data_IF_531442964063
#
_entry.id   IF_531442964063
#
_cell.length_a   1.000
_cell.length_b   1.000
_cell.length_c   1.000
_cell.angle_alpha   90.00
_cell.angle_beta   90.00
_cell.angle_gamma   90.00
#
_symmetry.space_group_name_H-M   'P 1'
#
loop_
_entity.id
_entity.type
_entity.pdbx_description
1 polymer ?
#
# COMPACT_ATOMS: atom_id res chain seq x y z
N UNK A 1 20.73 -28.78 -21.76
CA UNK A 1 19.64 -27.55 -21.93
C UNK A 1 20.21 -26.47 -20.70
N UNK A 2 20.75 -25.69 -21.87
CA UNK A 2 20.61 -24.43 -20.36
C UNK A 2 19.52 -23.64 -20.74
N UNK A 3 18.39 -23.44 -19.92
CA UNK A 3 17.56 -22.70 -19.85
C UNK A 3 17.81 -21.50 -19.70
N UNK A 4 18.03 -20.19 -20.44
CA UNK A 4 18.48 -19.03 -20.84
C UNK A 4 16.90 -18.41 -19.53
N UNK A 5 16.77 -17.92 -18.48
CA UNK A 5 16.31 -17.42 -17.54
C UNK A 5 16.25 -15.84 -17.80
N UNK A 6 15.07 -15.57 -18.55
CA UNK A 6 15.38 -14.14 -18.71
C UNK A 6 14.90 -13.50 -17.31
N UNK A 7 16.33 -12.48 -17.66
CA UNK A 7 16.47 -12.23 -16.52
C UNK A 7 15.77 -10.99 -16.08
N UNK A 8 15.33 -11.07 -14.35
CA UNK A 8 13.93 -10.06 -14.39
C UNK A 8 14.54 -8.21 -14.64
N UNK A 9 14.06 -7.67 -15.41
CA UNK A 9 14.17 -6.56 -15.53
C UNK A 9 13.54 -5.56 -15.03
N UNK A 10 13.56 -4.62 -13.62
CA UNK A 10 12.43 -3.58 -13.10
C UNK A 10 12.94 -2.69 -14.07
N UNK A 11 13.63 -1.97 -14.37
CA UNK A 11 13.69 -0.91 -15.55
C UNK A 11 12.79 -0.76 -16.60
N UNK A 12 12.57 -2.00 -16.90
CA UNK A 12 11.65 -2.26 -17.77
C UNK A 12 9.93 -1.92 -17.87
N UNK A 13 9.86 -2.40 -16.25
CA UNK A 13 8.46 -2.86 -15.68
C UNK A 13 8.18 -1.11 -15.52
N UNK A 14 8.97 -0.22 -14.56
CA UNK A 14 9.04 0.96 -14.49
C UNK A 14 8.42 1.93 -15.61
N UNK A 15 9.39 1.44 -17.07
CA UNK A 15 8.47 2.79 -17.93
C UNK A 15 7.30 2.85 -18.32
N UNK A 16 6.46 1.78 -17.76
CA UNK A 16 5.19 2.07 -18.12
C UNK A 16 4.46 1.81 -17.03
N UNK A 17 5.09 1.72 -15.47
CA UNK A 17 4.22 1.93 -13.98
C UNK A 17 3.65 3.07 -13.73
N UNK A 18 2.13 3.59 -13.53
CA UNK A 18 1.50 3.87 -12.70
C UNK A 18 2.42 4.45 -11.44
N UNK A 19 2.80 5.79 -11.26
CA UNK A 19 2.86 6.63 -9.99
C UNK A 19 3.06 5.21 -8.79
N UNK A 20 1.48 4.35 -8.41
CA UNK A 20 1.42 3.35 -7.59
C UNK A 20 2.05 2.20 -7.77
N UNK A 21 2.87 1.74 -8.78
CA UNK A 21 3.12 0.60 -8.52
C UNK A 21 4.52 0.33 -8.46
N UNK A 22 5.66 1.58 -8.31
CA UNK A 22 6.63 1.88 -8.63
C UNK A 22 7.37 1.23 -6.89
N UNK A 23 6.28 2.24 -5.69
CA UNK A 23 6.94 1.01 -4.68
C UNK A 23 6.56 -0.59 -4.39
N UNK A 24 5.96 -0.85 -4.99
CA UNK A 24 5.56 -2.20 -5.46
C UNK A 24 7.16 -3.01 -5.99
N UNK A 25 7.51 -2.63 -6.98
CA UNK A 25 8.63 -2.86 -7.64
C UNK A 25 9.80 -2.95 -6.79
N UNK A 26 10.18 -1.18 -6.13
CA UNK A 26 11.00 -0.99 -5.05
C UNK A 26 10.89 -2.11 -3.98
N UNK A 27 9.46 -2.40 -3.26
CA UNK A 27 9.81 -3.40 -2.17
C UNK A 27 10.18 -4.96 -3.28
N UNK A 28 9.64 -5.50 -3.71
CA UNK A 28 9.95 -6.58 -4.60
C UNK A 28 11.32 -6.72 -5.19
N UNK A 29 12.31 -5.25 -5.57
CA UNK A 29 13.75 -5.85 -5.50
C UNK A 29 14.48 -5.92 -4.52
N UNK A 30 13.88 -5.52 -3.41
CA UNK A 30 14.52 -5.84 -1.85
C UNK A 30 14.37 -7.27 -1.26
N UNK A 31 13.34 -8.09 -1.53
CA UNK A 31 13.08 -9.25 -1.69
C UNK A 31 14.18 -10.01 -2.17
N UNK A 32 15.03 -10.86 -1.41
CA UNK A 32 16.39 -11.51 -1.60
C UNK A 32 16.22 -13.27 -1.36
N UNK A 33 15.43 -13.66 -2.25
CA UNK A 33 14.45 -15.11 -2.43
C UNK A 33 15.39 -15.75 -3.51
N UNK A 34 16.01 -16.79 -3.95
CA UNK A 34 15.99 -17.24 -5.12
C UNK A 34 14.77 -18.05 -5.62
N UNK A 35 14.23 -19.11 -5.00
CA UNK A 35 13.29 -20.24 -5.74
C UNK A 35 12.47 -20.45 -4.63
N UNK A 36 11.15 -19.15 -3.88
CA UNK A 36 10.63 -19.56 -3.41
C UNK A 36 9.40 -20.11 -3.94
N UNK A 37 8.67 -21.12 -3.29
CA UNK A 37 7.54 -22.02 -3.54
C UNK A 37 6.21 -21.59 -3.17
N UNK A 38 6.08 -21.26 -1.97
CA UNK A 38 4.94 -20.64 -1.02
C UNK A 38 4.80 -19.45 -1.29
N UNK A 39 4.39 -18.34 -1.95
CA UNK A 39 3.91 -17.28 -2.32
C UNK A 39 2.61 -16.32 -2.11
N UNK A 40 2.68 -15.58 -0.94
CA UNK A 40 1.48 -15.14 -0.45
C UNK A 40 1.50 -13.60 -0.91
N UNK A 41 0.22 -12.58 -1.56
CA UNK A 41 0.65 -11.36 -1.69
C UNK A 41 -0.81 -10.90 -1.12
N UNK A 42 -0.38 -10.24 -0.04
CA UNK A 42 -1.81 -9.88 0.54
C UNK A 42 -2.59 -8.29 0.37
N UNK A 43 -3.35 -8.28 0.12
CA UNK A 43 -3.97 -7.17 -0.60
C UNK A 43 -4.08 -7.34 -1.91
N UNK A 44 -4.21 -7.85 -3.13
CA UNK A 44 -3.46 -8.23 -4.00
C UNK A 44 -4.39 -7.38 -5.11
N UNK A 45 -5.61 -6.95 -4.41
CA UNK A 45 -6.44 -6.26 -5.95
C UNK A 45 -6.81 -6.59 -6.99
N UNK A 46 -6.48 -6.35 -8.02
CA UNK A 46 -6.76 -6.90 -9.46
C UNK A 46 -5.74 -7.44 -9.57
N UNK A 47 -4.17 -7.79 -8.97
CA UNK A 47 -3.50 -9.41 -9.09
C UNK A 47 -2.46 -7.91 -9.93
N UNK A 48 -2.32 -6.51 -10.18
CA UNK A 48 -1.47 -6.06 -10.74
C UNK A 48 0.30 -6.37 -10.18
N UNK A 49 0.19 -6.72 -8.88
CA UNK A 49 1.59 -6.93 -8.10
C UNK A 49 1.74 -7.92 -8.27
N UNK A 50 0.71 -8.89 -8.11
CA UNK A 50 0.92 -10.27 -8.09
C UNK A 50 1.20 -11.06 -9.32
N UNK A 51 1.19 -10.59 -9.89
CA UNK A 51 1.52 -10.95 -11.58
C UNK A 51 3.15 -10.53 -11.63
N UNK A 52 3.40 -9.46 -11.74
CA UNK A 52 4.92 -9.39 -11.46
C UNK A 52 5.70 -10.05 -10.39
N UNK A 53 4.80 -10.97 -9.57
CA UNK A 53 5.40 -11.93 -8.21
C UNK A 53 5.80 -13.41 -9.27
N UNK A 54 4.74 -13.51 -9.73
CA UNK A 54 4.42 -14.66 -10.61
C UNK A 54 5.52 -14.40 -11.40
N UNK A 55 5.66 -13.80 -12.82
CA UNK A 55 6.30 -13.73 -13.63
C UNK A 55 7.74 -13.27 -12.80
N UNK A 56 8.71 -12.70 -12.08
CA UNK A 56 9.67 -13.07 -11.05
C UNK A 56 9.81 -14.47 -10.86
N UNK A 57 9.13 -15.27 -10.40
CA UNK A 57 9.28 -16.78 -9.81
C UNK A 57 7.90 -17.62 -10.32
N UNK A 58 8.48 -18.14 -11.32
CA UNK A 58 7.84 -18.87 -12.82
C UNK A 58 7.01 -19.75 -12.09
N UNK A 59 7.90 -21.04 -11.04
CA UNK A 59 8.39 -21.99 -10.86
C UNK A 59 6.95 -21.77 -9.61
N UNK A 60 7.02 -20.77 -8.57
CA UNK A 60 6.62 -20.69 -7.44
C UNK A 60 4.90 -20.94 -7.98
N UNK A 61 4.29 -21.28 -6.53
CA UNK A 61 3.04 -21.39 -6.33
C UNK A 61 2.37 -19.91 -5.36
N UNK A 62 1.71 -19.19 -6.66
CA UNK A 62 1.54 -17.74 -5.95
C UNK A 62 -0.39 -17.59 -5.81
N UNK A 63 -0.37 -17.39 -4.64
CA UNK A 63 -1.50 -16.81 -3.99
C UNK A 63 -1.95 -15.07 -4.09
N UNK A 64 -3.04 -14.97 -4.78
CA UNK A 64 -3.15 -13.40 -4.28
C UNK A 64 -4.57 -13.73 -3.18
N UNK A 65 -4.45 -12.76 -2.17
CA UNK A 65 -5.18 -12.32 -1.19
C UNK A 65 -6.19 -11.15 -1.18
N UNK A 66 -7.09 -11.01 -0.94
CA UNK A 66 -8.12 -9.92 -0.75
C UNK A 66 -9.48 -10.55 -0.95
N UNK A 67 -10.02 -9.30 0.55
CA UNK A 67 -11.25 -9.25 0.96
C UNK A 67 -12.18 -9.40 -0.35
N UNK A 68 -12.42 -8.19 -1.24
CA UNK A 68 -13.10 -8.02 -2.27
C UNK A 68 -12.94 -9.04 -3.31
N UNK A 69 -14.14 -9.97 -3.56
CA UNK A 69 -14.43 -10.53 -4.54
C UNK A 69 -14.96 -10.15 -6.20
N UNK A 70 -15.09 -8.75 -5.77
CA UNK A 70 -15.04 -7.69 -7.19
C UNK A 70 -13.63 -8.01 -7.56
N UNK A 71 -13.06 -7.70 -7.09
CA UNK A 71 -11.41 -7.04 -7.63
C UNK A 71 -10.48 -8.88 -7.70
N UNK A 72 -10.70 -9.66 -7.14
CA UNK A 72 -10.41 -11.17 -7.59
C UNK A 72 -11.31 -11.63 -8.63
N UNK A 73 -12.07 -11.28 -8.81
CA UNK A 73 -12.68 -11.60 -10.43
C UNK A 73 -12.18 -11.07 -11.54
N UNK A 74 -12.06 -10.04 -11.28
CA UNK A 74 -11.14 -9.03 -12.03
C UNK A 74 -9.77 -9.92 -12.26
N UNK A 75 -9.09 -10.20 -11.55
CA UNK A 75 -7.98 -10.92 -11.03
C UNK A 75 -7.60 -11.79 -12.04
N UNK A 76 -8.49 -12.84 -11.46
CA UNK A 76 -8.65 -14.36 -12.06
C UNK A 76 -8.82 -14.27 -13.78
N UNK A 77 -9.32 -13.05 -14.33
CA UNK A 77 -9.61 -13.32 -15.84
C UNK A 77 -8.50 -12.99 -16.31
N UNK A 78 -7.50 -12.21 -15.70
CA UNK A 78 -6.76 -11.54 -16.35
C UNK A 78 -4.99 -12.51 -15.80
N UNK A 79 -4.93 -12.94 -15.24
CA UNK A 79 -4.49 -13.98 -14.33
C UNK A 79 -4.46 -15.67 -13.73
N UNK A 80 -5.10 -16.77 -14.73
CA UNK A 80 -5.95 -17.80 -14.52
C UNK A 80 -4.48 -19.09 -13.74
N UNK A 81 -3.54 -18.37 -14.13
CA UNK A 81 -2.47 -19.10 -13.44
C UNK A 81 -2.21 -19.11 -12.07
N UNK A 82 -2.76 -17.85 -11.79
CA UNK A 82 -2.23 -17.71 -10.07
C UNK A 82 -3.59 -17.91 -9.44
N UNK A 83 -3.39 -18.62 -8.48
CA UNK A 83 -4.50 -18.44 -7.17
C UNK A 83 -5.05 -17.33 -6.26
N UNK A 84 -6.16 -17.23 -6.44
CA UNK A 84 -7.05 -16.08 -6.36
C UNK A 84 -8.21 -16.89 -4.51
N UNK A 85 -7.55 -16.05 -3.68
CA UNK A 85 -8.34 -16.44 -2.52
C UNK A 85 -9.32 -15.19 -1.86
N UNK A 86 -10.26 -15.54 -1.49
CA UNK A 86 -11.10 -14.11 -0.47
C UNK A 86 -10.39 -14.28 0.46
N UNK A 87 -10.44 -13.48 1.21
CA UNK A 87 -10.19 -13.68 2.97
C UNK A 87 -10.19 -12.26 3.84
N UNK A 88 -10.56 -12.14 5.22
CA UNK A 88 -9.96 -11.22 5.59
C UNK A 88 -8.76 -11.56 6.55
N UNK A 89 -7.89 -10.03 5.76
CA UNK A 89 -6.35 -10.07 6.33
C UNK A 89 -6.24 -9.45 7.41
N UNK A 90 -6.97 -9.16 8.46
CA UNK A 90 -7.05 -8.98 9.89
C UNK A 90 -6.61 -10.55 10.86
N UNK A 91 -7.84 -11.58 10.19
CA UNK A 91 -7.27 -12.84 10.54
C UNK A 91 -6.70 -13.84 9.82
N UNK A 92 -6.05 -13.72 8.65
CA UNK A 92 -5.66 -14.53 7.54
C UNK A 92 -4.30 -15.34 8.21
N UNK A 93 -4.23 -16.64 7.76
CA UNK A 93 -3.11 -17.12 8.02
C UNK A 93 -2.67 -18.01 6.60
N UNK A 94 -1.33 -18.62 6.28
CA UNK A 94 -1.26 -19.04 5.40
C UNK A 94 -1.55 -20.57 5.62
N UNK A 95 -2.13 -20.71 4.50
CA UNK A 95 -2.52 -22.96 4.33
C UNK A 95 -0.78 -23.37 4.32
N UNK A 96 -0.31 -22.85 4.31
CA UNK A 96 1.24 -23.59 4.58
C UNK A 96 2.17 -22.43 4.86
N UNK A 97 3.47 -22.87 5.48
CA UNK A 97 4.62 -21.92 5.63
C UNK A 97 5.19 -21.18 4.60
N UNK A 98 4.68 -20.19 4.48
CA UNK A 98 5.35 -19.21 3.20
C UNK A 98 6.79 -18.91 3.15
N UNK A 99 7.23 -18.93 1.96
CA UNK A 99 8.67 -18.86 1.57
C UNK A 99 8.38 -17.22 1.50
N UNK A 100 7.13 -16.22 1.00
CA UNK A 100 6.99 -14.94 0.88
C UNK A 100 5.95 -14.87 1.34
N UNK A 101 5.60 -13.32 2.32
CA UNK A 101 4.34 -13.11 2.22
C UNK A 101 4.42 -11.81 1.68
N UNK A 102 3.98 -11.28 0.68
CA UNK A 102 4.11 -10.01 0.60
C UNK A 102 2.92 -9.09 0.59
N UNK A 103 3.10 -8.28 0.94
CA UNK A 103 1.73 -6.94 1.00
C UNK A 103 2.15 -5.06 0.42
N UNK A 104 1.41 -4.91 -0.55
CA UNK A 104 1.62 -3.35 -0.91
C UNK A 104 1.08 -2.44 -0.87
N UNK A 105 0.39 -1.95 0.32
CA UNK A 105 -0.22 -0.48 0.24
C UNK A 105 -1.80 -1.74 0.43
N UNK A 106 -1.84 -2.55 1.14
CA UNK A 106 -2.75 -2.89 1.83
C UNK A 106 -3.13 -2.84 3.31
N UNK A 107 -1.71 -3.17 4.12
CA UNK A 107 -2.18 -3.38 5.21
C UNK A 107 -2.04 -2.26 6.54
N UNK A 108 -1.71 -0.99 5.50
CA UNK A 108 -2.09 0.12 6.56
C UNK A 108 -4.00 0.32 6.60
N UNK A 109 -4.81 -0.41 6.47
CA UNK A 109 -6.36 -0.19 6.14
C UNK A 109 -6.39 -1.82 7.99
N UNK A 110 -5.59 -2.06 8.22
CA UNK A 110 -6.27 -2.68 9.17
C UNK A 110 -5.20 -2.08 10.62
N UNK A 111 -6.17 -2.20 11.42
CA UNK A 111 -5.59 -2.03 12.75
C UNK A 111 -4.47 -3.21 13.59
N UNK A 112 -3.96 -2.93 15.07
CA UNK A 112 -3.71 -4.36 15.82
C UNK A 112 -2.05 -4.68 15.34
N UNK A 113 -1.31 -3.50 14.86
CA UNK A 113 0.08 -4.27 13.98
C UNK A 113 0.54 -4.83 14.94
N UNK A 114 0.86 -4.43 16.21
CA UNK A 114 1.52 -5.24 17.22
C UNK A 114 1.11 -6.47 17.52
N UNK A 115 -0.18 -7.05 16.86
CA UNK A 115 -0.06 -8.59 16.67
C UNK A 115 -0.11 -8.97 15.31
N UNK A 116 -0.54 -8.44 14.35
CA UNK A 116 -0.55 -8.63 12.91
C UNK A 116 0.64 -9.00 12.73
N UNK A 117 1.91 -8.15 12.36
CA UNK A 117 2.86 -8.24 11.91
C UNK A 117 3.76 -9.09 12.64
N UNK A 118 3.83 -10.06 14.01
CA UNK A 118 4.39 -10.85 14.24
C UNK A 118 3.57 -12.57 13.58
N UNK A 119 2.33 -12.45 13.91
CA UNK A 119 1.72 -13.32 12.96
C UNK A 119 2.00 -13.58 12.15
N UNK A 120 2.00 -12.96 11.10
CA UNK A 120 2.97 -12.90 9.90
C UNK A 120 4.22 -13.54 9.35
N UNK A 121 4.65 -12.86 10.34
CA UNK A 121 6.29 -13.17 10.65
C UNK A 121 6.40 -14.48 10.80
N UNK A 122 5.37 -15.13 12.17
CA UNK A 122 5.30 -16.23 12.39
C UNK A 122 4.98 -17.10 11.40
N UNK A 123 3.92 -16.54 10.52
CA UNK A 123 3.49 -17.69 8.76
C UNK A 123 4.44 -18.45 8.15
N UNK A 124 5.67 -17.48 7.82
CA UNK A 124 6.71 -18.22 7.16
C UNK A 124 7.82 -19.14 7.30
N UNK A 125 8.21 -19.77 6.69
CA UNK A 125 8.59 -20.85 6.32
C UNK A 125 10.39 -20.76 6.95
N UNK A 126 11.11 -21.90 7.38
CA UNK A 126 12.54 -21.29 7.75
C UNK A 126 13.35 -20.11 6.72
N UNK A 127 13.95 -19.25 6.75
CA UNK A 127 14.69 -18.49 5.84
C UNK A 127 13.88 -17.64 4.88
N UNK A 128 12.59 -17.49 5.05
CA UNK A 128 11.03 -17.23 4.52
C UNK A 128 11.22 -15.58 4.82
N UNK A 129 10.65 -14.61 4.23
CA UNK A 129 10.44 -13.29 4.03
C UNK A 129 8.98 -12.77 4.06
N UNK A 130 9.26 -11.38 5.00
CA UNK A 130 7.93 -10.83 5.02
C UNK A 130 8.15 -9.59 4.75
N UNK A 131 7.62 -9.24 3.40
CA UNK A 131 8.25 -7.73 2.87
C UNK A 131 6.60 -7.21 2.78
N UNK A 132 6.71 -6.01 3.27
CA UNK A 132 5.41 -4.87 3.31
C UNK A 132 5.53 -3.78 3.01
N UNK A 133 4.87 -2.78 2.42
CA UNK A 133 5.16 -1.81 1.65
C UNK A 133 3.51 -0.57 2.38
N UNK A 134 3.87 0.27 2.99
CA UNK A 134 2.32 1.05 3.46
C UNK A 134 3.00 2.50 3.29
N UNK A 135 1.46 3.18 2.82
CA UNK A 135 1.65 4.68 2.75
C UNK A 135 2.14 5.31 4.47
N UNK A 136 2.90 6.47 4.62
CA UNK A 136 3.59 6.90 5.82
C UNK A 136 3.02 7.92 5.46
N UNK A 137 2.29 9.08 4.95
CA UNK A 137 2.36 10.25 4.94
C UNK A 137 1.39 11.19 5.47
N UNK A 138 0.53 10.39 6.22
CA UNK A 138 -0.40 11.07 7.59
C UNK A 138 -0.27 12.21 7.97
N UNK A 139 0.73 12.41 8.30
CA UNK A 139 1.63 13.74 8.96
C UNK A 139 1.97 14.96 7.62
N UNK A 140 1.67 14.84 6.56
CA UNK A 140 1.49 15.86 5.29
C UNK A 140 0.54 15.97 5.49
N UNK A 141 1.23 17.97 4.99
CA UNK A 141 -0.72 18.95 4.81
C UNK A 141 -1.37 17.96 3.81
N UNK A 142 -1.32 17.29 3.01
CA UNK A 142 -2.38 16.55 2.29
C UNK A 142 -3.24 15.40 3.16
N UNK A 143 -3.09 15.37 4.53
CA UNK A 143 -3.98 14.41 5.19
C UNK A 143 -4.19 15.00 6.52
N UNK A 144 -3.30 15.87 6.54
CA UNK A 144 -3.68 17.04 8.26
C UNK A 144 -5.03 18.11 7.83
N UNK A 145 -4.82 18.85 6.92
CA UNK A 145 -5.66 19.44 5.95
C UNK A 145 -6.75 19.00 6.15
N UNK A 146 -7.01 17.77 6.07
CA UNK A 146 -8.25 17.06 5.66
C UNK A 146 -8.98 17.70 7.35
N UNK A 147 -8.30 16.89 8.59
CA UNK A 147 -8.64 17.22 9.65
C UNK A 147 -9.24 18.91 10.23
N UNK A 148 -7.72 19.83 9.42
CA UNK A 148 -8.42 21.02 9.73
C UNK A 148 -9.21 21.37 8.61
N UNK A 149 -10.26 21.06 7.57
CA UNK A 149 -11.35 21.46 6.46
C UNK A 149 -12.33 20.82 7.40
N UNK A 150 -12.58 19.49 7.89
CA UNK A 150 -13.49 18.61 8.59
C UNK A 150 -13.89 19.72 10.03
N UNK A 151 -12.88 20.10 10.75
CA UNK A 151 -13.43 20.85 12.23
C UNK A 151 -13.18 22.58 11.62
N UNK A 152 -13.56 22.94 10.94
CA UNK A 152 -13.49 24.47 10.22
C UNK A 152 -14.64 24.75 9.64
N UNK A 153 -15.74 23.52 9.44
CA UNK A 153 -17.18 24.13 8.87
C UNK A 153 -18.15 23.78 9.96
N UNK A 154 -19.18 24.20 8.84
CA UNK A 154 -20.85 23.63 9.86
C UNK A 154 -21.19 21.92 9.61
N UNK A 155 -19.83 21.21 9.03
CA UNK A 155 -20.15 20.36 9.39
C UNK A 155 -19.71 19.10 10.29
N UNK A 156 -19.06 20.18 10.60
CA UNK A 156 -18.02 19.83 12.01
C UNK A 156 -18.50 18.36 12.95
N UNK A 157 -19.59 18.85 13.27
CA UNK A 157 -20.85 18.03 14.11
C UNK A 157 -20.48 16.22 13.97
N UNK A 158 -20.79 16.38 11.50
CA UNK A 158 -20.92 15.44 11.27
C UNK A 158 -19.44 14.48 10.46
N UNK A 159 -18.56 15.44 10.30
CA UNK A 159 -16.99 14.77 10.40
C UNK A 159 -16.09 14.64 11.12
N UNK A 160 -15.80 15.38 12.49
CA UNK A 160 -14.91 15.03 13.31
C UNK A 160 -15.20 13.51 14.24
N UNK A 161 -16.36 12.90 14.36
CA UNK A 161 -15.99 11.65 14.64
C UNK A 161 -15.49 10.57 13.38
N UNK A 162 -15.47 10.55 12.30
CA UNK A 162 -14.80 9.85 11.33
C UNK A 162 -13.29 10.20 11.37
N UNK A 163 -12.78 11.57 11.60
CA UNK A 163 -11.48 11.29 11.95
C UNK A 163 -10.24 10.57 12.63
N UNK A 164 -9.41 10.02 12.17
CA UNK A 164 -9.23 8.48 12.22
C UNK A 164 -7.47 8.92 12.57
N UNK A 165 -6.79 8.47 13.83
CA UNK A 165 -5.32 8.56 13.86
C UNK A 165 -4.68 8.23 12.51
N UNK A 166 -3.21 8.36 12.52
CA UNK A 166 -2.32 8.08 11.50
C UNK A 166 -2.01 6.36 11.98
N UNK A 167 -2.88 5.56 10.65
CA UNK A 167 -3.06 4.61 10.15
C UNK A 167 -1.32 3.07 10.95
N UNK A 168 -0.41 3.96 10.22
CA UNK A 168 0.70 3.60 10.23
C UNK A 168 1.33 4.28 11.18
N UNK A 169 2.21 3.62 12.07
CA UNK A 169 3.10 4.19 13.53
C UNK A 169 4.52 3.81 13.21
N UNK A 170 5.70 5.02 13.56
CA UNK A 170 6.60 5.39 13.22
C UNK A 170 7.58 3.90 13.22
N UNK A 171 8.96 4.10 12.09
CA UNK A 171 9.62 2.79 12.29
C UNK A 171 10.33 1.99 13.32
N UNK A 172 10.34 2.80 14.34
CA UNK A 172 11.18 2.13 15.79
C UNK A 172 9.60 1.55 16.30
N UNK A 173 8.60 1.76 16.14
CA UNK A 173 7.54 0.76 16.33
C UNK A 173 7.42 -0.67 15.65
N UNK A 174 7.71 -0.61 14.56
CA UNK A 174 8.19 -1.80 13.59
C UNK A 174 9.19 -2.62 14.22
N UNK A 175 10.10 -1.94 14.34
CA UNK A 175 11.46 -3.05 14.72
C UNK A 175 11.02 -3.45 16.17
N UNK A 176 10.60 -2.35 16.90
CA UNK A 176 10.42 -3.29 18.71
C UNK A 176 9.47 -4.55 18.54
N UNK A 177 8.69 -4.45 17.45
CA UNK A 177 7.58 -5.73 17.21
C UNK A 177 8.15 -6.93 16.69
N UNK A 178 9.32 -6.39 15.77
CA UNK A 178 9.61 -8.04 14.43
C UNK A 178 11.27 -8.24 14.73
N UNK A 179 11.86 -7.00 15.39
CA UNK A 179 13.46 -7.68 15.71
C UNK A 179 13.91 -8.68 16.88
N UNK A 180 12.95 -8.90 18.14
CA UNK A 180 12.63 -10.02 19.27
C UNK A 180 12.22 -11.19 18.03
N UNK A 181 11.69 -11.79 16.95
CA UNK A 181 11.31 -12.79 16.16
C UNK A 181 11.70 -13.00 15.10
N UNK A 182 12.60 -11.48 14.70
CA UNK A 182 13.45 -12.13 12.98
C UNK A 182 15.24 -12.69 13.15
N UNK A 183 15.00 -13.18 12.21
CA UNK A 183 16.72 -13.49 12.28
C UNK A 183 17.26 -12.21 11.06
N UNK A 184 16.87 -11.56 10.31
CA UNK A 184 16.77 -9.93 9.88
C UNK A 184 16.19 -8.98 9.14
N UNK A 185 16.70 -7.43 9.82
CA UNK A 185 15.50 -6.91 9.51
C UNK A 185 15.87 -5.58 9.23
N UNK A 186 15.32 -5.15 7.35
CA UNK A 186 15.13 -3.95 7.00
C UNK A 186 14.37 -3.08 7.34
N UNK A 187 13.84 -1.85 7.00
CA UNK A 187 13.36 -1.31 7.34
C UNK A 187 13.79 0.16 7.05
N UNK A 188 13.36 1.01 5.59
CA UNK A 188 13.37 2.16 5.28
C UNK A 188 12.33 2.95 4.83
N UNK A 189 12.38 4.22 5.57
CA UNK A 189 11.73 5.16 4.01
C UNK A 189 11.73 5.67 3.00
N UNK A 190 11.28 5.78 1.73
CA UNK A 190 11.12 6.27 0.44
C UNK A 190 10.05 7.64 0.24
N UNK A 191 10.92 8.80 0.49
CA UNK A 191 9.76 9.54 -0.34
C UNK A 191 9.47 10.01 -1.52
N UNK A 192 8.70 9.80 -2.30
CA UNK A 192 8.34 9.43 -4.19
C UNK A 192 7.99 11.11 -4.16
N UNK A 193 8.45 11.94 -4.87
CA UNK A 193 8.44 13.19 -5.37
C UNK A 193 7.13 12.59 -6.73
N UNK A 194 5.70 13.06 -6.55
CA UNK A 194 5.20 12.34 -7.66
C UNK A 194 4.72 13.99 -8.33
N UNK A 195 4.91 14.35 -9.81
CA UNK A 195 4.76 15.53 -10.68
C UNK A 195 3.05 15.02 -10.98
N UNK A 196 2.30 15.55 -10.53
CA UNK A 196 0.93 15.42 -10.46
C UNK A 196 0.20 16.68 -11.49
N UNK A 197 -0.49 16.02 -12.92
CA UNK A 197 -1.27 17.59 -14.03
C UNK A 197 -2.58 17.66 -12.99
N UNK A 198 -3.20 18.42 -13.86
CA UNK A 198 -4.82 18.45 -13.49
C UNK A 198 -5.25 20.09 -12.94
N UNK A 199 -6.42 20.24 -12.23
CA UNK A 199 -6.83 20.70 -11.53
C UNK A 199 -7.03 20.05 -10.26
N UNK A 200 -6.47 21.15 -9.16
CA UNK A 200 -6.51 20.30 -7.90
C UNK A 200 -6.14 19.14 -7.70
N UNK A 201 -4.72 18.32 -7.99
CA UNK A 201 -4.05 17.28 -8.05
C UNK A 201 -3.98 16.50 -7.23
N UNK A 202 -3.58 17.23 -5.61
CA UNK A 202 -3.24 16.62 -4.27
C UNK A 202 -4.69 16.33 -4.17
N UNK A 203 -6.08 16.97 -4.40
CA UNK A 203 -7.40 16.64 -3.70
C UNK A 203 -7.61 15.64 -4.31
N UNK A 204 -7.71 15.39 -5.76
CA UNK A 204 -8.26 14.32 -6.27
C UNK A 204 -7.60 12.94 -5.89
N UNK A 205 -6.26 13.19 -5.45
CA UNK A 205 -5.40 11.99 -5.11
C UNK A 205 -5.80 11.44 -3.61
N UNK A 206 -6.17 12.26 -3.45
CA UNK A 206 -6.23 11.79 -1.90
C UNK A 206 -8.28 11.55 -1.97
N UNK A 207 -9.27 11.74 -2.81
CA UNK A 207 -10.43 11.98 -2.96
C UNK A 207 -10.84 10.20 -3.25
N UNK A 208 -9.88 9.49 -3.46
CA UNK A 208 -9.95 8.11 -4.19
C UNK A 208 -9.63 7.45 -2.84
N UNK A 209 -9.20 7.61 -1.80
CA UNK A 209 -8.98 6.95 -0.84
C UNK A 209 -9.46 7.50 0.72
N UNK A 210 -8.43 8.38 0.96
CA UNK A 210 -8.58 8.79 2.56
C UNK A 210 -9.74 10.01 2.82
N UNK A 211 -9.70 10.80 1.53
CA UNK A 211 -10.74 12.40 1.73
C UNK A 211 -11.84 11.40 1.59
N UNK A 212 -12.78 10.29 0.77
CA UNK A 212 -13.91 9.56 0.46
C UNK A 212 -14.88 9.40 1.71
N UNK A 213 -14.58 8.27 2.58
CA UNK A 213 -15.24 8.55 4.32
C UNK A 213 -15.76 9.17 4.48
N UNK A 214 -15.24 10.92 4.31
CA UNK A 214 -15.85 12.02 4.34
C UNK A 214 -17.04 12.70 4.02
N UNK A 215 -16.87 12.62 2.83
CA UNK A 215 -17.75 13.21 1.38
C UNK A 215 -18.68 12.35 1.39
N UNK A 216 -18.90 11.24 2.06
CA UNK A 216 -19.94 10.27 1.67
C UNK A 216 -20.94 10.57 2.51
N UNK A 217 -21.14 10.85 3.86
CA UNK A 217 -22.30 11.10 4.90
C UNK A 217 -22.92 12.70 4.41
N UNK A 218 -22.38 13.39 3.62
CA UNK A 218 -22.53 14.61 3.35
C UNK A 218 -23.09 14.48 2.34
N UNK A 219 -24.40 15.48 2.72
CA UNK A 219 -25.46 15.89 1.38
C UNK A 219 -24.59 17.46 0.57
N UNK A 220 -25.64 17.76 -0.35
CA UNK A 220 -25.06 19.02 -1.00
C UNK A 220 -26.43 20.05 -0.21
N UNK A 221 -25.80 21.27 0.50
CA UNK A 221 -24.27 21.59 -0.37
C UNK A 221 -23.56 21.91 0.42
N UNK A 222 -23.86 21.23 1.66
CA UNK A 222 -22.24 21.21 2.59
C UNK A 222 -21.19 20.33 2.09
N UNK A 223 -21.51 18.70 1.51
CA UNK A 223 -20.43 17.86 0.41
C UNK A 223 -19.48 19.04 -0.38
N UNK A 224 -20.23 19.70 -1.38
CA UNK A 224 -19.24 20.65 -2.55
C UNK A 224 -18.33 22.06 -1.37
N UNK A 225 -18.97 22.28 -0.42
CA UNK A 225 -18.30 23.40 0.54
C UNK A 225 -17.15 22.88 1.15
N UNK A 226 -17.35 21.50 1.17
CA UNK A 226 -16.39 20.65 2.58
C UNK A 226 -15.16 20.10 1.39
N UNK A 227 -15.67 19.96 0.29
CA UNK A 227 -14.43 19.76 -0.60
C UNK A 227 -14.05 20.80 -1.44
N UNK A 228 -14.17 22.03 -1.81
CA UNK A 228 -13.94 23.31 -1.54
C UNK A 228 -13.01 23.62 -0.98
N UNK A 229 -13.54 23.85 0.42
CA UNK A 229 -12.33 24.25 1.59
C UNK A 229 -11.45 23.31 1.53
N UNK A 230 -11.37 21.73 1.64
CA UNK A 230 -10.12 20.89 1.37
C UNK A 230 -8.94 21.31 0.04
N UNK A 231 -9.85 22.03 -0.99
CA UNK A 231 -8.92 22.14 -2.11
C UNK A 231 -8.41 23.40 -2.00
N UNK A 232 -9.03 24.34 -1.57
CA UNK A 232 -8.64 25.68 -0.66
C UNK A 232 -6.95 25.54 -0.01
N UNK A 233 -6.93 24.91 1.07
CA UNK A 233 -6.06 24.10 2.00
C UNK A 233 -4.64 23.70 1.10
N UNK A 234 -5.22 22.66 0.49
CA UNK A 234 -4.28 22.14 -0.31
C UNK A 234 -3.67 22.75 -1.21
N UNK A 235 -3.96 23.29 -1.59
CA UNK A 235 -3.51 23.92 -3.30
C UNK A 235 -2.25 25.19 -2.64
N UNK A 236 -3.12 25.64 -1.24
CA UNK A 236 -1.99 26.68 -0.68
C UNK A 236 -0.78 25.82 -0.04
N UNK A 237 -0.81 24.58 0.30
CA UNK A 237 0.43 23.46 1.04
C UNK A 237 1.01 23.60 -0.78
N UNK A 238 0.40 22.81 -1.91
CA UNK A 238 1.12 22.30 -2.77
C UNK A 238 0.85 23.20 -3.92
N UNK A 239 1.58 24.20 -4.01
CA UNK A 239 1.56 25.57 -4.75
C UNK A 239 1.08 25.12 -6.44
N UNK A 240 1.00 25.02 -7.39
CA UNK A 240 1.48 24.56 -9.27
C UNK A 240 2.96 25.72 -9.24
N UNK A 241 3.61 24.58 -10.08
CA UNK A 241 4.71 25.06 -10.54
C UNK A 241 4.39 26.20 -11.95
N UNK A 242 5.61 26.81 -12.40
CA UNK A 242 5.54 27.58 -13.81
C UNK A 242 5.02 26.73 -14.91
N UNK A 243 5.22 26.03 -15.01
CA UNK A 243 4.62 24.56 -15.90
C UNK A 243 2.92 24.36 -15.50
N UNK A 244 2.18 24.87 -14.55
CA UNK A 244 0.75 24.05 -13.84
C UNK A 244 1.20 22.45 -13.62
N UNK A 245 2.54 22.24 -13.24
CA UNK A 245 1.92 20.94 -12.41
C UNK A 245 2.48 21.23 -11.38
N UNK A 246 1.92 20.10 -10.12
CA UNK A 246 2.10 20.25 -8.78
C UNK A 246 3.00 19.14 -8.43
N UNK A 247 3.89 19.43 -7.58
CA UNK A 247 4.89 18.24 -6.91
C UNK A 247 4.12 18.17 -5.62
N UNK A 248 4.07 16.73 -5.28
CA UNK A 248 3.28 16.41 -4.48
C UNK A 248 4.56 15.11 -3.43
N UNK A 249 4.99 15.57 -2.40
CA UNK A 249 5.94 14.17 -1.79
C UNK A 249 5.25 13.51 -1.17
N UNK A 250 5.15 12.62 -1.58
CA UNK A 250 4.26 11.17 -0.97
C UNK A 250 5.59 10.09 -0.10
N UNK A 251 5.60 10.21 1.29
CA UNK A 251 6.55 9.33 2.08
C UNK A 251 5.70 8.02 2.44
N UNK A 252 6.53 6.65 1.92
CA UNK A 252 5.67 5.29 2.20
C UNK A 252 6.82 4.70 3.06
N UNK A 253 6.78 3.86 3.75
CA UNK A 253 7.38 2.73 4.74
C UNK A 253 7.61 1.72 4.03
N UNK A 254 8.72 0.75 4.32
CA UNK A 254 9.23 -0.39 3.55
C UNK A 254 9.40 -1.47 4.37
N UNK A 255 9.34 -2.49 4.89
CA UNK A 255 9.83 -3.40 6.05
C UNK A 255 9.90 -4.65 5.50
N UNK A 256 11.12 -5.43 5.57
CA UNK A 256 11.86 -6.55 4.87
C UNK A 256 12.19 -7.30 6.33
N UNK A 257 11.61 -8.52 6.76
CA UNK A 257 11.81 -9.13 7.85
C UNK A 257 12.09 -10.68 7.35
N UNK A 258 13.24 -11.04 7.48
CA UNK A 258 13.38 -12.44 7.53
C UNK A 258 13.04 -13.53 8.66
N UNK A 259 11.69 -14.77 8.69
CA UNK A 259 11.79 -15.37 9.57
C UNK A 259 13.64 -15.93 9.93
N UNK A 260 13.17 -16.38 11.23
CA UNK A 260 14.07 -17.66 12.36
C UNK A 260 14.25 -18.85 11.37
#
# INVERSE_FOLDING_TARGET
MLSCRVAWDPAQYLKFADHRLRPAIDLLNRVALDNPREVYDLGAGAGNVTRLIKERWPDAHVTGVDDSATMLAKAAATAPAITWRQADLATWKPARPADLIYSNAALHWLTGHERLFPALLAGLAPGGALAVQMPRNFGAPSHTLISEAARGGPWRATLEPLLRPAPVADPAFYYDVLAPRASALDIWETEYLQVLEGADPVKEWTKGTWLRPLLDPLQEPERSRFEARYAELVARAYPPRADGRTLFPFRRLFIVAKGR
#
